data_IF_872932318281
#
_entry.id   IF_872932318281
#
_cell.length_a   1.000
_cell.length_b   1.000
_cell.length_c   1.000
_cell.angle_alpha   90.00
_cell.angle_beta   90.00
_cell.angle_gamma   90.00
#
_symmetry.space_group_name_H-M   'P 1'
#
loop_
_entity.id
_entity.type
_entity.pdbx_description
1 polymer ?
#
# COMPACT_ATOMS: atom_id res chain seq x y z
N UNK A 1 9.56 3.02 -17.18
CA UNK A 1 8.43 3.80 -16.00
C UNK A 1 9.10 3.09 -14.24
N UNK A 2 9.73 3.66 -13.46
CA UNK A 2 10.27 3.49 -12.72
C UNK A 2 8.94 3.50 -11.95
N UNK A 3 8.59 2.11 -11.24
CA UNK A 3 7.61 2.33 -10.23
C UNK A 3 7.89 2.93 -9.17
N UNK A 4 7.18 3.76 -8.34
CA UNK A 4 7.60 4.35 -7.33
C UNK A 4 7.36 3.88 -5.94
N UNK A 5 6.89 2.72 -5.51
CA UNK A 5 6.49 2.20 -4.85
C UNK A 5 8.00 0.78 -4.64
N UNK A 6 8.55 0.81 -3.64
CA UNK A 6 9.50 -0.62 -2.78
C UNK A 6 8.65 -1.44 -2.56
N UNK A 7 8.96 -2.92 -3.80
CA UNK A 7 8.32 -4.13 -3.02
C UNK A 7 8.67 -4.65 -1.57
N UNK A 8 7.56 -5.10 -1.02
CA UNK A 8 8.15 -5.11 0.43
C UNK A 8 8.86 -6.74 0.12
N UNK A 9 9.75 -7.10 1.49
CA UNK A 9 10.51 -8.42 1.52
C UNK A 9 9.72 -9.14 1.60
N UNK A 10 10.30 -11.01 1.35
CA UNK A 10 9.74 -11.82 1.01
C UNK A 10 8.86 -12.02 2.69
N UNK A 11 9.61 -12.07 3.48
CA UNK A 11 8.93 -12.13 5.28
C UNK A 11 7.72 -11.24 5.28
N UNK A 12 8.06 -10.26 4.88
CA UNK A 12 6.87 -9.16 5.27
C UNK A 12 5.75 -9.16 4.24
N UNK A 13 6.00 -9.88 2.94
CA UNK A 13 4.83 -9.99 2.23
C UNK A 13 3.86 -11.26 2.67
N UNK A 14 4.44 -12.61 3.37
CA UNK A 14 4.03 -13.32 4.27
C UNK A 14 3.02 -12.69 5.65
N UNK A 15 3.97 -11.82 6.17
CA UNK A 15 3.62 -11.28 7.20
C UNK A 15 1.87 -10.28 6.92
N UNK A 16 2.25 -9.34 5.73
CA UNK A 16 0.82 -8.42 5.34
C UNK A 16 0.03 -9.59 5.34
N UNK A 17 -0.04 -10.36 4.23
CA UNK A 17 -1.03 -11.43 3.62
C UNK A 17 -1.60 -11.91 5.00
N UNK A 18 -1.19 -12.61 6.13
CA UNK A 18 -1.85 -13.14 7.24
C UNK A 18 -2.55 -12.14 7.89
N UNK A 19 -2.02 -10.66 8.14
CA UNK A 19 -2.74 -10.02 9.12
C UNK A 19 -4.05 -9.19 7.98
N UNK A 20 -3.71 -9.27 6.96
CA UNK A 20 -4.79 -8.43 5.92
C UNK A 20 -5.92 -9.18 5.94
N UNK A 21 -6.12 -10.09 6.13
CA UNK A 21 -7.09 -10.64 6.27
C UNK A 21 -8.15 -10.80 7.78
N UNK A 22 -7.32 -9.95 8.74
CA UNK A 22 -7.94 -9.40 9.98
C UNK A 22 -7.73 -7.87 9.84
N UNK A 23 -7.49 -7.28 9.50
CA UNK A 23 -7.44 -5.74 9.37
C UNK A 23 -8.65 -5.22 7.96
N UNK A 24 -9.03 -4.14 8.72
CA UNK A 24 -9.75 -3.29 7.65
C UNK A 24 -8.81 -2.66 6.85
N UNK A 25 -9.79 -2.48 5.25
CA UNK A 25 -8.59 -2.28 3.88
C UNK A 25 -8.95 -0.30 4.06
N UNK A 26 -7.87 -0.33 4.14
CA UNK A 26 -7.46 1.72 4.48
C UNK A 26 -7.11 2.13 2.62
N UNK A 27 -7.68 1.68 1.64
CA UNK A 27 -6.92 1.92 0.37
C UNK A 27 -7.86 3.17 0.59
N UNK A 28 -9.20 4.04 0.68
CA UNK A 28 -9.37 5.18 0.93
C UNK A 28 -8.85 6.08 1.48
N UNK A 29 -8.19 5.54 2.76
CA UNK A 29 -7.61 6.33 3.65
C UNK A 29 -6.00 6.75 2.96
N UNK A 30 -5.55 6.02 1.76
CA UNK A 30 -4.44 5.99 1.69
C UNK A 30 -4.32 7.09 0.38
N UNK A 31 -5.84 6.69 -0.55
CA UNK A 31 -6.00 7.54 -1.66
C UNK A 31 -6.57 9.13 -0.87
N UNK A 32 -6.80 9.04 0.07
CA UNK A 32 -7.39 10.52 0.63
C UNK A 32 -5.65 11.52 0.98
N UNK A 33 -4.91 10.71 1.79
CA UNK A 33 -3.71 11.18 2.20
C UNK A 33 -2.95 11.80 1.62
N UNK A 34 -2.96 10.66 0.10
CA UNK A 34 -1.97 11.10 -0.64
C UNK A 34 -2.62 12.13 -1.97
N UNK A 35 -3.74 12.55 -1.78
CA UNK A 35 -4.47 13.55 -2.56
C UNK A 35 -3.92 14.72 -2.15
N UNK A 36 -3.99 14.87 -1.36
CA UNK A 36 -3.00 16.12 -0.87
C UNK A 36 -1.75 16.81 -1.05
N UNK A 37 -1.20 15.59 -0.39
CA UNK A 37 0.46 15.62 -0.79
C UNK A 37 0.90 15.38 -1.81
N UNK A 38 0.67 14.40 -2.74
CA UNK A 38 1.25 13.72 -3.89
C UNK A 38 0.05 12.94 -5.14
N UNK A 39 -0.89 14.16 -5.40
CA UNK A 39 -2.18 13.37 -6.27
C UNK A 39 -2.19 12.88 -7.16
N UNK A 40 -0.46 12.95 -8.22
CA UNK A 40 -0.12 11.40 -9.18
C UNK A 40 0.08 10.31 -8.52
N UNK A 41 0.14 10.02 -7.40
CA UNK A 41 0.74 8.76 -6.23
C UNK A 41 -0.45 8.37 -6.05
N UNK A 42 -1.92 9.16 -5.62
CA UNK A 42 -3.18 9.39 -5.13
C UNK A 42 -3.83 8.10 -6.07
N UNK A 43 -4.06 8.63 -7.33
CA UNK A 43 -4.52 8.20 -8.57
C UNK A 43 -3.97 7.19 -9.15
N UNK A 44 -2.62 6.65 -8.88
CA UNK A 44 -2.11 5.62 -8.97
C UNK A 44 -2.61 4.34 -7.96
N UNK A 45 -2.37 4.74 -6.67
CA UNK A 45 -3.13 3.64 -5.80
C UNK A 45 -4.36 3.71 -6.18
N UNK A 46 -5.31 4.36 -6.28
CA UNK A 46 -6.92 4.24 -6.54
C UNK A 46 -6.82 2.93 -7.63
N UNK A 47 -5.85 2.92 -8.65
CA UNK A 47 -6.43 2.45 -10.22
C UNK A 47 -5.44 0.98 -10.12
N UNK A 48 -4.32 1.37 -9.49
CA UNK A 48 -3.38 -0.21 -9.54
C UNK A 48 -3.43 -1.30 -8.36
N UNK A 49 -3.80 -0.58 -6.98
CA UNK A 49 -4.21 -1.36 -6.21
C UNK A 49 -4.99 -1.84 -5.60
N UNK A 50 -5.29 -3.28 -5.21
CA UNK A 50 -6.66 -3.99 -4.72
C UNK A 50 -6.81 -3.74 -3.06
N UNK A 51 -5.80 -2.95 -2.08
CA UNK A 51 -6.18 -3.68 -0.95
C UNK A 51 -5.10 -2.47 -0.35
N UNK A 52 -5.08 -1.45 0.84
CA UNK A 52 -4.05 -1.50 1.54
C UNK A 52 -3.98 -1.73 3.50
N UNK A 53 -2.98 -1.71 3.85
CA UNK A 53 -2.57 -2.33 4.74
C UNK A 53 -2.05 -1.39 5.89
N UNK A 54 -1.98 -0.89 6.96
CA UNK A 54 -1.10 -0.24 7.75
C UNK A 54 -0.06 -1.28 8.77
N UNK A 55 1.03 -0.90 8.38
CA UNK A 55 2.55 -2.16 9.19
C UNK A 55 3.57 -1.32 9.40
N UNK A 56 4.07 -1.21 11.00
CA UNK A 56 5.26 -0.28 11.31
C UNK A 56 5.40 1.05 10.71
N UNK A 57 4.30 1.60 11.13
CA UNK A 57 4.80 3.43 10.73
C UNK A 57 4.49 2.96 9.17
N UNK A 58 4.12 2.29 8.40
CA UNK A 58 4.26 2.69 6.77
C UNK A 58 2.44 1.93 6.26
N UNK A 59 2.32 2.85 5.15
CA UNK A 59 0.97 1.96 4.10
C UNK A 59 1.80 1.08 3.37
N UNK A 60 1.08 -0.29 3.09
CA UNK A 60 1.74 -1.16 1.66
C UNK A 60 0.35 -1.27 1.55
N UNK A 61 0.71 -1.22 0.24
CA UNK A 61 -1.02 -1.92 -0.59
C UNK A 61 -0.37 -2.99 -1.82
N UNK A 62 -1.77 -3.59 -1.81
CA UNK A 62 -0.88 -4.79 -2.32
C UNK A 62 -2.06 -4.52 -3.68
N UNK A 63 -1.65 -5.06 -4.78
CA UNK A 63 -1.80 -5.24 -6.26
C UNK A 63 -2.63 -6.62 -6.83
N UNK A 64 -2.83 -6.31 -7.61
CA UNK A 64 -3.61 -7.71 -8.20
C UNK A 64 -2.54 -9.14 -8.35
N UNK A 65 -1.51 -8.97 -8.74
CA UNK A 65 -0.99 -10.29 -8.29
C UNK A 65 -0.88 -10.95 -6.69
N UNK A 66 -1.01 -10.11 -6.08
CA UNK A 66 -1.49 -9.79 -4.51
C UNK A 66 0.24 -9.86 -3.75
N UNK A 67 1.33 -8.78 -4.58
CA UNK A 67 2.35 -8.44 -4.07
C UNK A 67 1.93 -7.25 -3.54
N UNK A 68 2.43 -6.84 -1.94
CA UNK A 68 2.63 -5.50 -1.34
C UNK A 68 3.51 -4.61 -1.81
N UNK A 69 3.47 -3.71 -1.64
CA UNK A 69 4.15 -2.43 -1.76
C UNK A 69 3.93 -1.40 -0.91
N UNK A 70 5.44 -0.64 -0.78
CA UNK A 70 5.15 0.36 0.29
C UNK A 70 4.98 1.41 -0.28
N UNK A 71 4.00 2.11 0.26
CA UNK A 71 3.58 3.48 -0.96
C UNK A 71 3.73 4.68 0.00
N UNK A 72 4.11 4.24 1.10
CA UNK A 72 4.34 5.82 2.43
C UNK A 72 4.42 5.33 3.45
N UNK A 73 5.72 5.59 3.83
CA UNK A 73 6.14 5.76 5.55
C UNK A 73 5.99 7.00 5.98
N UNK A 74 6.28 7.30 7.42
CA UNK A 74 6.08 8.24 8.33
C UNK A 74 6.96 7.83 9.15
N UNK A 75 8.41 7.33 8.95
CA UNK A 75 9.60 7.51 9.70
C UNK A 75 10.68 8.51 9.42
#
# INVERSE_FOLDING_TARGET
MKTVYTLASSELQETLNRVAVQMSDRKEEVVELLSDEQPSKSRLVELTYVQCAWWEGCYYCQDESQQWHQVKCFI
#
